data_IF_357826801238
#
_entry.id   IF_357826801238
#
_cell.length_a   1.000
_cell.length_b   1.000
_cell.length_c   1.000
_cell.angle_alpha   90.00
_cell.angle_beta   90.00
_cell.angle_gamma   90.00
#
_symmetry.space_group_name_H-M   'P 1'
#
loop_
_entity.id
_entity.type
_entity.pdbx_description
1 polymer ?
#
# COMPACT_ATOMS: atom_id res chain seq x y z
N UNK A 1 -13.57 11.59 -28.19
CA UNK A 1 -13.17 11.77 -26.83
C UNK A 1 -12.09 10.71 -26.49
N UNK A 2 -12.02 9.24 -27.35
CA UNK A 2 -11.05 8.32 -27.08
C UNK A 2 -10.09 8.17 -28.23
N UNK A 3 -9.55 9.18 -28.82
CA UNK A 3 -8.60 9.51 -30.06
C UNK A 3 -7.39 10.27 -29.07
N UNK A 4 -6.49 9.67 -29.23
CA UNK A 4 -5.03 10.48 -28.15
C UNK A 4 -4.72 11.54 -29.11
N UNK A 5 -4.45 11.33 -30.55
CA UNK A 5 -4.18 12.19 -31.36
C UNK A 5 -5.28 13.46 -31.32
N UNK A 6 -6.44 13.30 -30.91
CA UNK A 6 -7.02 14.83 -30.97
C UNK A 6 -6.87 15.50 -29.62
N UNK A 7 -6.28 14.76 -28.84
CA UNK A 7 -6.24 14.97 -27.10
C UNK A 7 -4.98 15.74 -26.85
N UNK A 8 -4.31 15.40 -27.95
CA UNK A 8 -3.27 16.01 -28.36
C UNK A 8 -2.60 16.98 -28.95
N UNK A 9 -3.29 17.08 -29.88
CA UNK A 9 -3.25 18.67 -30.97
C UNK A 9 -4.30 19.50 -29.95
N UNK A 10 -4.82 18.97 -28.73
CA UNK A 10 -5.90 19.84 -28.24
C UNK A 10 -4.54 20.70 -26.89
N UNK A 11 -4.01 19.65 -26.91
CA UNK A 11 -3.43 20.03 -25.16
C UNK A 11 -4.15 19.57 -24.08
N UNK A 12 -4.80 18.50 -24.65
CA UNK A 12 -6.14 17.95 -23.02
C UNK A 12 -7.25 18.62 -22.72
N UNK A 13 -7.13 19.34 -24.16
CA UNK A 13 -8.26 20.24 -23.36
C UNK A 13 -9.33 20.65 -24.88
N UNK A 14 -9.54 19.45 -25.49
CA UNK A 14 -10.79 19.17 -26.13
C UNK A 14 -11.83 19.47 -25.73
N UNK A 15 -12.76 19.04 -24.81
CA UNK A 15 -13.47 19.54 -24.04
C UNK A 15 -12.46 20.18 -22.39
N UNK A 16 -13.98 20.48 -21.59
CA UNK A 16 -13.83 21.30 -20.46
C UNK A 16 -13.04 20.57 -19.61
N UNK A 17 -11.54 20.49 -19.08
CA UNK A 17 -11.12 19.27 -18.60
C UNK A 17 -11.10 19.40 -16.85
N UNK A 18 -10.64 18.35 -15.80
CA UNK A 18 -10.88 18.56 -14.59
C UNK A 18 -10.20 19.06 -14.22
N UNK A 19 -10.36 20.63 -14.00
CA UNK A 19 -9.37 21.68 -14.21
C UNK A 19 -8.71 21.50 -12.64
N UNK A 20 -9.46 21.17 -11.17
CA UNK A 20 -9.22 21.27 -10.29
C UNK A 20 -8.50 19.85 -9.66
N UNK A 21 -8.30 18.77 -10.48
CA UNK A 21 -7.71 17.26 -10.43
C UNK A 21 -6.23 17.66 -11.27
N UNK A 22 -6.10 18.34 -11.82
CA UNK A 22 -5.14 18.74 -12.99
C UNK A 22 -3.89 19.37 -11.99
N UNK A 23 -5.01 20.64 -11.27
CA UNK A 23 -3.80 21.45 -10.10
C UNK A 23 -3.60 20.68 -9.42
N UNK A 24 -4.23 19.79 -8.49
CA UNK A 24 -3.75 18.85 -7.32
C UNK A 24 -2.76 18.04 -7.98
N UNK A 25 -2.83 17.10 -9.28
CA UNK A 25 -1.42 16.43 -9.71
C UNK A 25 -0.40 17.48 -9.65
N UNK A 26 -0.55 19.03 -10.19
CA UNK A 26 0.59 19.40 -10.09
C UNK A 26 1.06 19.83 -8.78
N UNK A 27 0.09 19.99 -7.89
CA UNK A 27 0.90 19.86 -6.33
C UNK A 27 1.89 18.63 -6.18
N UNK A 28 1.11 17.45 -6.58
CA UNK A 28 1.55 16.52 -6.57
C UNK A 28 3.03 16.18 -7.09
N UNK A 29 2.94 16.20 -8.10
CA UNK A 29 4.38 16.15 -9.39
C UNK A 29 5.25 17.41 -8.80
N UNK A 30 4.65 18.32 -8.01
CA UNK A 30 6.51 19.44 -7.22
C UNK A 30 6.26 19.01 -6.03
N UNK A 31 5.88 17.99 -5.44
CA UNK A 31 6.11 17.28 -3.87
C UNK A 31 7.44 16.33 -4.03
N UNK A 32 6.98 15.17 -5.60
CA UNK A 32 7.60 14.28 -6.04
C UNK A 32 8.79 14.70 -6.37
N UNK A 33 9.00 15.65 -6.79
CA UNK A 33 10.25 16.43 -7.47
C UNK A 33 11.30 17.05 -5.93
N UNK A 34 10.69 17.23 -5.16
CA UNK A 34 10.65 17.68 -3.94
C UNK A 34 11.33 16.92 -3.08
N UNK A 35 10.97 15.99 -3.13
CA UNK A 35 11.47 14.33 -2.18
C UNK A 35 12.44 13.83 -2.74
N UNK A 36 12.99 14.12 -3.81
CA UNK A 36 14.67 13.46 -4.29
C UNK A 36 13.79 12.95 -5.88
N UNK A 37 12.51 13.40 -6.53
CA UNK A 37 12.29 12.49 -7.97
C UNK A 37 12.11 11.24 -7.56
N UNK A 38 12.33 10.19 -8.26
CA UNK A 38 11.46 9.12 -8.95
C UNK A 38 12.83 7.80 -8.07
N UNK A 39 14.02 8.33 -8.13
CA UNK A 39 14.66 7.27 -7.71
C UNK A 39 14.65 6.95 -5.99
N UNK A 40 14.80 8.39 -5.46
CA UNK A 40 14.18 8.55 -4.07
C UNK A 40 12.84 7.97 -3.64
N UNK A 41 12.30 8.23 -3.98
CA UNK A 41 10.84 7.43 -4.04
C UNK A 41 10.82 6.26 -4.28
N UNK A 42 11.43 5.25 -4.68
CA UNK A 42 11.52 4.32 -5.01
C UNK A 42 12.42 3.80 -4.26
N UNK A 43 13.52 3.96 -3.87
CA UNK A 43 14.03 3.19 -2.92
C UNK A 43 13.76 3.19 -1.37
N UNK A 44 12.90 4.59 -0.71
CA UNK A 44 12.23 4.65 -0.03
C UNK A 44 11.02 3.62 0.45
N UNK A 45 10.37 3.48 -0.87
CA UNK A 45 9.11 2.59 -1.07
C UNK A 45 9.50 1.12 -1.38
N UNK A 46 10.52 0.48 -1.66
CA UNK A 46 11.46 -0.64 -1.29
C UNK A 46 12.12 -0.81 0.01
N UNK A 47 12.20 0.27 0.39
CA UNK A 47 12.77 -0.42 2.08
C UNK A 47 10.97 -0.37 2.89
N UNK A 48 10.79 0.59 2.69
CA UNK A 48 8.71 -0.36 3.45
C UNK A 48 8.26 -1.13 3.10
N UNK A 49 8.78 -1.84 1.71
CA UNK A 49 8.21 -3.09 1.55
C UNK A 49 8.77 -4.31 1.96
N UNK A 50 10.10 -3.76 2.18
CA UNK A 50 10.75 -4.89 3.06
C UNK A 50 10.30 -4.94 4.06
N UNK A 51 10.33 -3.76 4.61
CA UNK A 51 9.49 -4.21 6.70
C UNK A 51 8.61 -4.74 6.67
N UNK A 52 7.28 -4.57 5.97
CA UNK A 52 6.53 -5.54 6.05
C UNK A 52 6.06 -6.95 5.37
N UNK A 53 7.15 -7.11 4.39
CA UNK A 53 7.51 -8.24 3.73
C UNK A 53 8.80 -9.50 4.75
N UNK A 54 9.56 -8.64 5.16
CA UNK A 54 10.33 -9.21 6.24
C UNK A 54 9.38 -9.45 7.56
N UNK A 55 8.80 -8.34 8.27
CA UNK A 55 7.73 -9.35 9.27
C UNK A 55 6.60 -10.39 8.44
N UNK A 56 6.59 -10.95 7.95
CA UNK A 56 5.65 -11.73 7.21
C UNK A 56 6.62 -12.73 6.98
N UNK A 57 8.05 -12.98 6.48
CA UNK A 57 8.82 -14.16 5.80
C UNK A 57 9.39 -14.25 8.12
N UNK A 58 9.35 -13.45 8.50
CA UNK A 58 10.00 -13.73 10.03
C UNK A 58 8.43 -14.41 10.92
N UNK A 59 7.52 -14.35 11.01
CA UNK A 59 6.32 -15.12 11.43
C UNK A 59 6.54 -16.61 11.42
N UNK A 60 7.33 -17.50 11.21
CA UNK A 60 7.29 -18.79 11.22
C UNK A 60 5.57 -19.28 11.16
N UNK A 61 5.60 -18.90 9.43
CA UNK A 61 3.92 -19.16 8.78
C UNK A 61 2.62 -18.87 9.24
N UNK A 62 2.79 -17.87 10.73
CA UNK A 62 1.15 -17.60 11.22
C UNK A 62 0.90 -16.36 9.95
N UNK A 63 1.78 -15.21 9.39
CA UNK A 63 1.31 -14.59 8.48
C UNK A 63 1.95 -15.10 6.46
N UNK A 64 0.86 -14.97 5.91
CA UNK A 64 1.39 -15.51 4.56
C UNK A 64 0.84 -14.72 3.85
N UNK A 65 1.85 -14.38 2.64
CA UNK A 65 1.94 -13.38 1.33
C UNK A 65 1.58 -14.87 -0.12
N UNK A 66 0.34 -14.47 -0.22
CA UNK A 66 0.00 -15.09 -1.16
C UNK A 66 0.15 -15.02 -2.76
N UNK A 67 1.49 -13.90 -2.45
CA UNK A 67 2.28 -14.00 -4.02
C UNK A 67 3.56 -14.08 -3.69
N UNK A 68 4.52 -14.64 -5.34
CA UNK A 68 5.26 -14.94 -5.35
C UNK A 68 6.43 -13.86 -5.11
N UNK A 69 7.57 -14.57 -4.66
CA UNK A 69 8.49 -13.10 -3.79
C UNK A 69 8.76 -12.72 -4.76
N UNK A 70 9.41 -12.96 -5.91
CA UNK A 70 9.73 -12.28 -7.80
C UNK A 70 8.95 -10.97 -8.17
N UNK A 71 7.78 -11.55 -7.49
CA UNK A 71 6.61 -10.40 -8.66
C UNK A 71 5.63 -9.74 -7.18
N UNK A 72 6.47 -9.62 -6.14
CA UNK A 72 5.83 -9.14 -4.70
C UNK A 72 5.89 -7.47 -5.15
N UNK A 73 4.88 -6.75 -5.11
CA UNK A 73 4.40 -5.43 -5.33
C UNK A 73 4.93 -4.52 -3.98
N UNK A 74 5.62 -3.44 -4.38
CA UNK A 74 6.47 -2.34 -3.78
C UNK A 74 5.19 -1.84 -3.01
N UNK A 75 3.83 -1.73 -3.65
CA UNK A 75 2.90 -0.68 -3.41
C UNK A 75 1.56 -1.70 -2.44
N UNK A 76 1.17 -2.81 -2.71
CA UNK A 76 0.38 -3.13 -2.00
C UNK A 76 0.62 -4.64 -1.84
N UNK A 77 0.87 -4.37 -0.12
CA UNK A 77 1.48 -5.79 0.56
C UNK A 77 0.40 -6.75 0.72
N UNK A 78 -0.35 -7.80 0.05
CA UNK A 78 -1.41 -8.48 0.46
C UNK A 78 -0.66 -9.63 1.77
N UNK A 79 -1.51 -10.23 2.42
CA UNK A 79 -1.02 -10.74 3.90
C UNK A 79 -2.39 -11.53 4.04
N UNK A 80 -2.36 -12.97 4.83
CA UNK A 80 -3.49 -13.36 5.19
C UNK A 80 -2.96 -14.79 6.04
N UNK A 81 -3.76 -14.65 7.34
CA UNK A 81 -3.60 -15.83 8.38
C UNK A 81 -4.05 -17.52 7.74
N UNK A 82 -3.09 -18.23 7.67
CA UNK A 82 -3.53 -19.55 7.04
C UNK A 82 -4.77 -19.87 7.68
N UNK A 83 -5.94 -20.52 6.80
CA UNK A 83 -6.75 -21.33 7.56
C UNK A 83 -7.87 -21.22 8.79
N UNK A 84 -7.83 -19.10 8.62
CA UNK A 84 -7.81 -18.93 9.95
C UNK A 84 -8.85 -17.42 9.45
N UNK A 85 -9.56 -17.23 9.16
CA UNK A 85 -10.68 -15.83 9.01
C UNK A 85 -11.33 -15.29 10.08
N UNK A 86 -11.50 -16.17 11.63
CA UNK A 86 -11.70 -15.01 12.51
C UNK A 86 -10.51 -14.56 12.98
N UNK A 87 -9.38 -15.12 12.81
CA UNK A 87 -8.50 -14.53 13.41
C UNK A 87 -7.95 -13.22 12.25
N UNK A 88 -8.03 -13.37 11.61
CA UNK A 88 -8.07 -12.12 10.19
C UNK A 88 -9.12 -10.96 10.48
N UNK A 89 -10.37 -11.11 11.09
CA UNK A 89 -11.41 -10.48 11.44
C UNK A 89 -10.78 -9.69 12.58
N UNK A 90 -10.74 -10.47 13.60
CA UNK A 90 -9.70 -9.71 14.75
C UNK A 90 -8.57 -9.19 14.98
N UNK A 91 -8.05 -9.43 13.28
CA UNK A 91 -6.13 -8.80 13.28
C UNK A 91 -7.48 -7.25 13.08
N UNK A 92 -8.36 -6.99 11.66
CA UNK A 92 -8.53 -6.20 11.27
C UNK A 92 -9.18 -5.00 12.58
N UNK A 93 -9.61 -5.71 13.10
CA UNK A 93 -10.44 -4.96 14.33
C UNK A 93 -9.65 -4.22 15.70
N UNK A 94 -8.37 -5.15 15.86
CA UNK A 94 -7.47 -4.40 16.92
C UNK A 94 -6.61 -3.45 15.86
N UNK A 95 -6.24 -3.63 14.90
CA UNK A 95 -5.32 -2.79 13.91
C UNK A 95 -6.44 -1.39 13.80
N UNK A 96 -7.72 -1.79 13.98
CA UNK A 96 -8.74 -0.46 13.62
C UNK A 96 -8.41 0.49 14.99
N UNK A 97 -8.08 -0.38 16.11
CA UNK A 97 -8.60 0.11 17.41
C UNK A 97 -6.93 0.83 17.62
N UNK A 98 -6.30 0.04 17.14
CA UNK A 98 -4.92 0.91 17.66
C UNK A 98 -4.31 2.10 16.33
N UNK A 99 -5.40 2.19 15.23
CA UNK A 99 -5.19 3.64 14.86
C UNK A 99 -5.23 2.85 13.14
N UNK A 100 -4.82 1.99 12.55
CA UNK A 100 -4.46 1.64 11.73
C UNK A 100 -5.77 1.48 11.10
N UNK A 101 -6.03 2.12 9.81
CA UNK A 101 -7.28 2.08 9.02
C UNK A 101 -7.14 1.24 7.70
N UNK A 102 -8.03 0.99 7.24
CA UNK A 102 -8.38 0.27 5.30
C UNK A 102 -7.73 -1.12 5.23
N UNK A 103 -6.75 -1.39 6.28
CA UNK A 103 -6.19 -3.23 6.26
C UNK A 103 -6.54 -3.92 6.15
N UNK A 104 -8.09 -4.04 5.87
CA UNK A 104 -8.91 -4.98 5.05
C UNK A 104 -9.03 -5.49 3.62
N UNK A 105 -8.64 -6.48 3.32
CA UNK A 105 -8.17 -7.09 2.13
C UNK A 105 -9.20 -6.63 1.20
N UNK A 106 -9.13 -6.94 -0.13
CA UNK A 106 -10.03 -6.83 -1.29
C UNK A 106 -11.12 -8.16 -1.52
N UNK A 107 -12.76 -8.04 -1.22
CA UNK A 107 -13.65 -8.77 -0.63
C UNK A 107 -12.93 -9.76 -1.89
N UNK A 108 -12.88 -9.70 -2.44
CA UNK A 108 -12.48 -11.14 -3.49
C UNK A 108 -11.72 -12.03 -3.28
N UNK A 109 -10.61 -11.61 -1.97
CA UNK A 109 -9.13 -12.50 -2.10
C UNK A 109 -9.25 -12.73 -0.56
N UNK A 110 -10.04 -11.54 0.18
CA UNK A 110 -9.69 -11.74 1.37
C UNK A 110 -8.69 -11.39 2.54
N UNK A 111 -8.60 -11.72 3.89
CA UNK A 111 -7.06 -11.54 4.64
C UNK A 111 -7.31 -10.00 4.44
N UNK A 112 -5.74 -9.49 4.62
CA UNK A 112 -5.23 -8.03 4.66
C UNK A 112 -4.80 -7.44 3.71
N UNK A 113 -4.56 -6.35 3.38
CA UNK A 113 -3.97 -5.26 2.34
C UNK A 113 -3.44 -4.73 3.17
N UNK A 114 -2.19 -4.04 3.68
CA UNK A 114 -1.13 -2.78 3.33
C UNK A 114 -1.00 -2.25 2.21
N UNK A 115 -1.33 -1.00 2.11
CA UNK A 115 -1.09 0.19 0.70
C UNK A 115 -0.13 0.95 1.24
N UNK A 116 0.86 0.69 0.52
CA UNK A 116 2.27 1.52 0.90
C UNK A 116 2.52 2.51 0.31
N UNK A 117 1.30 3.34 -0.86
CA UNK A 117 2.29 4.35 -1.69
C UNK A 117 2.83 5.51 -1.21
N UNK A 118 3.49 6.36 -2.05
CA UNK A 118 4.41 7.60 -2.11
C UNK A 118 4.32 8.16 -0.82
N UNK A 119 2.91 8.67 -0.47
CA UNK A 119 2.89 9.53 0.70
C UNK A 119 2.30 8.65 2.14
N UNK A 120 2.69 7.44 1.97
CA UNK A 120 2.71 6.73 3.64
C UNK A 120 4.41 6.64 4.03
N UNK A 121 4.12 7.08 5.07
CA UNK A 121 5.46 7.36 5.91
C UNK A 121 6.24 5.80 6.30
N UNK A 122 7.99 5.78 6.03
CA UNK A 122 7.94 4.69 6.99
C UNK A 122 7.61 4.12 8.48
N UNK A 123 7.91 5.27 9.22
CA UNK A 123 7.70 5.22 10.22
C UNK A 123 5.91 4.29 10.84
N UNK A 124 4.90 4.72 9.63
CA UNK A 124 3.60 4.13 10.03
C UNK A 124 3.79 2.68 9.83
N UNK A 125 4.99 2.17 8.39
CA UNK A 125 5.30 1.44 8.00
C UNK A 125 6.04 -0.09 9.08
N UNK A 126 6.62 1.15 10.14
CA UNK A 126 7.43 0.09 11.18
C UNK A 126 6.68 -0.36 11.90
N UNK A 127 5.55 0.83 12.84
CA UNK A 127 4.16 0.84 13.69
C UNK A 127 3.59 -0.55 13.20
N UNK A 128 3.00 -0.65 11.46
CA UNK A 128 2.58 -2.14 11.61
C UNK A 128 2.62 -2.81 11.31
N UNK A 129 4.10 -3.29 11.18
CA UNK A 129 4.96 -4.47 11.73
C UNK A 129 5.66 -5.20 12.58
N UNK A 130 5.28 -3.98 13.64
CA UNK A 130 5.59 -3.88 15.21
C UNK A 130 4.40 -4.31 15.69
N UNK A 131 3.16 -3.76 15.40
CA UNK A 131 1.95 -4.38 15.76
C UNK A 131 1.80 -5.71 15.25
N UNK A 132 1.80 -5.94 13.83
CA UNK A 132 1.68 -7.39 13.89
C UNK A 132 2.37 -8.67 14.31
N UNK A 133 3.74 -8.27 14.90
CA UNK A 133 4.48 -8.86 15.81
C UNK A 133 3.65 -8.96 17.28
N UNK A 134 2.96 -8.33 18.08
CA UNK A 134 2.71 -8.14 18.82
C UNK A 134 1.67 -9.16 18.85
N UNK A 135 0.56 -9.10 17.57
CA UNK A 135 -0.34 -9.70 17.20
C UNK A 135 -0.54 -11.38 17.22
N UNK A 136 1.21 -11.63 16.48
CA UNK A 136 1.30 -12.71 16.55
C UNK A 136 1.64 -13.47 18.16
N UNK A 137 2.36 -12.65 18.47
CA UNK A 137 2.68 -13.24 20.18
C UNK A 137 1.37 -13.41 20.92
N UNK A 138 -0.01 -12.87 21.31
CA UNK A 138 -1.00 -12.40 21.36
C UNK A 138 -1.75 -13.92 21.18
N UNK A 139 -1.52 -14.05 19.94
CA UNK A 139 -2.72 -15.53 19.05
C UNK A 139 -2.01 -16.42 18.60
N UNK A 140 -0.57 -16.53 18.74
CA UNK A 140 0.28 -18.11 17.77
C UNK A 140 0.12 -19.31 19.09
#
# INVERSE_FOLDING_TARGET
MFDYKVAADNGSMYNTPPCWAIYICGLVFKHLIKLGGLEAVRANNVTKAAVLYDAIAASDGFYNSPVDPAARSKMNVPFTIPSNPELEKKFVAEATAAGFKELKGHRSVGGMRASIYNAMPLEAVEKLAAFMKEFQTANA
#
